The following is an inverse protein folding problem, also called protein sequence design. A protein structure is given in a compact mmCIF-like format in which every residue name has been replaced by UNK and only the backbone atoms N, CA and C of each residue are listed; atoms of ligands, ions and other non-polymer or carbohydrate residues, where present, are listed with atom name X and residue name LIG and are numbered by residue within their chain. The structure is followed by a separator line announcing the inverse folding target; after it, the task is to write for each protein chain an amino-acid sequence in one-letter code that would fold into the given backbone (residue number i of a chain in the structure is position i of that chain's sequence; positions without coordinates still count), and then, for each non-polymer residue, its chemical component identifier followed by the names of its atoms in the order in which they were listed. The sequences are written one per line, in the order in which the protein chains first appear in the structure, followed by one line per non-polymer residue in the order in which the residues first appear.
data_IF_307455047294
#
_entry.id   IF_307455047294
#
_cell.length_a   1.000
_cell.length_b   1.000
_cell.length_c   1.000
_cell.angle_alpha   90.00
_cell.angle_beta   90.00
_cell.angle_gamma   90.00
#
_symmetry.space_group_name_H-M   'P 1'
#
loop_
_entity.id
_entity.type
_entity.pdbx_description
1 polymer ?
#
# COMPACT_ATOMS: atom_id res chain seq x y z
N UNK A 1 5.79 43.30 -11.05
CA UNK A 1 6.01 42.95 -9.68
C UNK A 1 4.80 41.79 -9.42
N UNK A 2 5.11 40.41 -9.25
CA UNK A 2 4.25 39.90 -9.42
C UNK A 2 3.82 39.39 -7.74
N UNK A 3 2.77 40.20 -7.05
CA UNK A 3 2.45 39.67 -5.67
C UNK A 3 2.20 38.39 -5.37
N UNK A 4 2.69 37.41 -5.04
CA UNK A 4 2.50 36.51 -4.67
C UNK A 4 2.21 36.31 -3.24
N UNK A 5 1.08 36.58 -3.19
CA UNK A 5 -0.05 36.27 -1.77
C UNK A 5 -0.14 35.11 -1.37
N UNK A 6 0.21 34.46 -0.04
CA UNK A 6 0.51 33.59 0.33
C UNK A 6 -0.84 33.39 0.66
N UNK A 7 -1.78 32.49 -0.20
CA UNK A 7 -3.12 31.70 0.06
C UNK A 7 -3.20 31.19 1.22
N UNK A 8 -3.23 32.11 2.32
CA UNK A 8 -4.22 31.77 3.50
C UNK A 8 -5.49 31.71 3.32
N UNK A 9 -5.95 30.72 3.17
CA UNK A 9 -7.50 30.83 3.08
C UNK A 9 -7.96 30.03 4.82
N UNK A 10 -8.70 31.51 4.93
CA UNK A 10 -9.52 31.14 6.43
C UNK A 10 -9.92 29.97 6.55
N UNK A 11 -9.82 28.65 7.01
CA UNK A 11 -9.59 27.39 7.10
C UNK A 11 -9.43 27.05 8.54
N UNK A 12 -10.86 26.39 8.95
CA UNK A 12 -11.08 25.97 10.35
C UNK A 12 -10.16 24.21 11.03
N UNK A 13 -9.30 24.36 11.72
CA UNK A 13 -8.74 23.17 11.82
C UNK A 13 -9.41 22.06 11.38
N UNK A 14 -10.82 21.79 11.74
CA UNK A 14 -11.73 21.00 11.12
C UNK A 14 -11.45 20.34 9.61
N UNK A 15 -12.00 21.56 8.96
CA UNK A 15 -12.43 21.72 7.51
C UNK A 15 -10.66 21.21 7.31
N UNK A 16 -9.29 21.58 7.51
CA UNK A 16 -8.10 21.47 7.28
C UNK A 16 -7.80 19.74 7.16
N UNK A 17 -8.50 19.27 8.51
CA UNK A 17 -8.36 17.74 8.64
C UNK A 17 -8.80 16.61 7.36
N UNK A 18 -10.12 17.58 7.21
CA UNK A 18 -11.11 16.76 6.44
C UNK A 18 -10.88 16.91 4.71
N UNK A 19 -9.87 18.32 4.53
CA UNK A 19 -8.97 17.89 3.23
C UNK A 19 -8.62 17.14 3.14
N UNK A 20 -7.18 17.33 4.08
CA UNK A 20 -5.95 16.92 3.82
C UNK A 20 -6.54 14.72 3.85
N UNK A 21 -7.82 14.67 4.50
CA UNK A 21 -8.16 13.00 4.61
C UNK A 21 -8.69 12.88 3.36
N UNK A 22 -9.50 13.77 2.03
CA UNK A 22 -10.01 13.44 1.11
C UNK A 22 -8.57 13.40 0.28
N UNK A 23 -7.81 14.63 0.81
CA UNK A 23 -6.53 14.23 -0.42
C UNK A 23 -5.70 12.50 -0.31
N UNK A 24 -5.75 12.44 1.02
CA UNK A 24 -5.25 10.42 1.36
C UNK A 24 -5.93 9.47 0.74
N UNK A 25 -7.63 9.55 0.63
CA UNK A 25 -8.38 8.96 -0.15
C UNK A 25 -7.92 8.83 -1.60
N UNK A 26 -7.96 10.08 -2.21
CA UNK A 26 -7.73 10.33 -3.59
C UNK A 26 -6.59 9.36 -3.96
N UNK A 27 -5.52 9.45 -3.32
CA UNK A 27 -4.14 8.46 -3.51
C UNK A 27 -4.44 7.72 -3.17
N UNK A 28 -4.98 7.06 -2.26
CA UNK A 28 -5.62 5.78 -1.62
C UNK A 28 -6.05 4.59 -3.10
N UNK A 29 -6.77 5.98 -3.17
CA UNK A 29 -7.59 4.99 -4.87
C UNK A 29 -6.78 4.61 -5.43
N UNK A 30 -5.80 5.20 -6.08
CA UNK A 30 -4.54 4.60 -7.20
C UNK A 30 -4.19 3.54 -6.45
N UNK A 31 -3.66 3.12 -5.46
CA UNK A 31 -3.08 2.06 -4.62
C UNK A 31 -4.96 0.54 -4.97
N UNK A 32 -5.77 0.82 -4.55
CA UNK A 32 -6.73 0.64 -4.35
C UNK A 32 -7.43 0.17 -5.78
N UNK A 33 -7.37 0.59 -7.19
CA UNK A 33 -7.14 0.29 -8.58
C UNK A 33 -6.21 -0.89 -8.91
N UNK A 34 -5.00 -0.66 -8.20
CA UNK A 34 -4.13 -1.64 -8.42
C UNK A 34 -4.24 -3.09 -7.77
N UNK A 35 -4.57 -3.09 -6.76
CA UNK A 35 -4.63 -4.04 -5.95
C UNK A 35 -5.98 -5.16 -6.02
N UNK A 36 -7.41 -4.52 -6.52
CA UNK A 36 -8.42 -4.90 -7.26
C UNK A 36 -8.21 -6.11 -8.38
N UNK A 37 -7.27 -5.11 -9.30
CA UNK A 37 -6.54 -5.96 -10.61
C UNK A 37 -5.94 -7.58 -10.04
N UNK A 38 -4.94 -7.52 -9.09
CA UNK A 38 -4.40 -7.84 -9.03
C UNK A 38 -5.26 -9.28 -7.92
N UNK A 39 -6.00 -8.81 -7.36
CA UNK A 39 -6.68 -9.79 -6.32
C UNK A 39 -7.21 -10.48 -7.45
N UNK A 40 -8.03 -10.03 -8.45
CA UNK A 40 -9.05 -10.57 -9.63
C UNK A 40 -8.12 -11.69 -10.11
N UNK A 41 -7.12 -11.55 -10.78
CA UNK A 41 -6.00 -11.86 -11.45
C UNK A 41 -5.61 -13.30 -10.60
N UNK A 42 -5.55 -13.16 -9.26
CA UNK A 42 -4.75 -14.11 -8.26
C UNK A 42 -6.39 -15.37 -8.32
N UNK A 43 -7.51 -14.49 -8.02
CA UNK A 43 -8.39 -15.35 -8.00
C UNK A 43 -8.92 -16.40 -8.96
N UNK A 44 -8.45 -15.64 -10.34
CA UNK A 44 -8.68 -16.72 -11.89
C UNK A 44 -7.76 -18.19 -11.52
N UNK A 45 -6.84 -18.11 -11.00
CA UNK A 45 -5.59 -18.61 -11.42
C UNK A 45 -5.95 -20.16 -10.99
N UNK A 46 -6.14 -20.70 -9.69
CA UNK A 46 -6.79 -21.75 -9.37
C UNK A 46 -7.45 -22.94 -10.45
N UNK A 47 -8.16 -21.99 -11.38
CA UNK A 47 -9.58 -22.52 -12.16
C UNK A 47 -8.75 -22.89 -13.46
N UNK A 48 -7.45 -22.49 -13.60
CA UNK A 48 -6.69 -22.74 -15.21
C UNK A 48 -5.97 -24.25 -15.37
N UNK A 49 -6.16 -24.72 -16.25
CA UNK A 49 -5.67 -25.84 -16.52
C UNK A 49 -4.17 -25.94 -16.07
N UNK A 50 -3.77 -25.00 -15.61
CA UNK A 50 -2.13 -25.21 -15.13
C UNK A 50 -1.62 -24.93 -14.13
N UNK A 51 -2.77 -25.04 -13.09
CA UNK A 51 -2.56 -24.71 -11.43
C UNK A 51 -2.34 -26.19 -11.02
N UNK A 52 -2.91 -27.44 -11.74
CA UNK A 52 -2.70 -28.78 -11.20
C UNK A 52 -1.75 -29.33 -11.26
N UNK A 53 -0.53 -28.33 -12.28
CA UNK A 53 0.77 -29.08 -12.78
C UNK A 53 1.54 -28.06 -11.96
N UNK A 54 1.23 -27.12 -10.61
CA UNK A 54 2.12 -26.66 -9.90
C UNK A 54 2.77 -27.29 -8.99
N UNK A 55 3.94 -27.21 -8.55
CA UNK A 55 4.75 -27.35 -7.60
C UNK A 55 3.81 -27.06 -5.92
N UNK A 56 4.33 -28.28 -5.04
CA UNK A 56 3.79 -27.52 -3.61
C UNK A 56 4.36 -26.40 -3.36
N UNK A 57 5.33 -26.12 -3.53
CA UNK A 57 6.42 -24.58 -3.09
C UNK A 57 5.62 -23.51 -4.13
N UNK A 58 5.25 -23.86 -4.95
CA UNK A 58 4.44 -22.82 -6.07
C UNK A 58 3.12 -23.01 -5.76
N UNK A 59 2.28 -23.56 -5.36
CA UNK A 59 1.04 -23.52 -4.67
C UNK A 59 1.02 -22.61 -3.10
N UNK A 60 1.93 -22.58 -2.42
CA UNK A 60 1.97 -22.17 -0.77
C UNK A 60 2.50 -20.68 -1.47
N UNK A 61 3.21 -21.11 -2.09
CA UNK A 61 3.75 -18.88 -2.93
C UNK A 61 2.57 -18.24 -2.98
N UNK A 62 1.70 -19.31 -3.59
CA UNK A 62 0.15 -18.45 -4.36
C UNK A 62 -0.57 -18.65 -3.30
N UNK A 63 -0.82 -19.20 -2.40
CA UNK A 63 -1.38 -18.70 -1.07
C UNK A 63 -1.23 -17.79 -0.39
N UNK A 64 -0.03 -17.54 0.13
CA UNK A 64 0.63 -16.13 0.41
C UNK A 64 0.30 -14.78 0.29
N UNK A 65 0.73 -15.13 -1.12
CA UNK A 65 0.28 -14.18 -2.20
C UNK A 65 -1.01 -13.91 -2.10
N UNK A 66 -1.67 -14.36 -2.11
CA UNK A 66 -3.61 -14.46 -2.47
C UNK A 66 -4.17 -13.86 -1.02
N UNK A 67 -3.77 -14.61 -0.07
CA UNK A 67 -4.01 -14.02 1.18
C UNK A 67 -3.28 -12.46 1.68
N UNK A 68 -2.21 -12.07 1.20
CA UNK A 68 -1.43 -10.58 0.96
C UNK A 68 -2.58 -9.43 0.39
N UNK A 69 -2.64 -9.90 -0.53
CA UNK A 69 -3.61 -8.98 -1.41
C UNK A 69 -4.92 -8.89 -1.46
N UNK A 70 -5.38 -9.99 -0.45
CA UNK A 70 -7.13 -9.98 0.24
C UNK A 70 -6.86 -9.30 1.11
N UNK A 71 -6.09 -9.44 1.98
CA UNK A 71 -5.35 -8.50 3.38
C UNK A 71 -5.60 -7.04 2.76
N UNK A 72 -4.69 -6.77 1.85
CA UNK A 72 -4.33 -5.68 1.58
C UNK A 72 -5.73 -4.76 0.82
N UNK A 73 -6.86 -5.67 0.38
CA UNK A 73 -7.69 -4.97 -0.10
C UNK A 73 -8.89 -4.65 1.01
N UNK A 74 -8.90 -5.71 1.88
CA UNK A 74 -9.94 -5.27 2.91
C UNK A 74 -9.58 -4.18 4.07
N UNK A 75 -8.14 -3.94 3.81
CA UNK A 75 -7.61 -2.69 4.77
C UNK A 75 -7.48 -1.35 4.05
N UNK A 76 -7.64 -1.68 2.85
CA UNK A 76 -7.69 -0.38 1.94
C UNK A 76 -9.19 0.09 2.16
N UNK A 77 -10.45 -0.90 1.80
CA UNK A 77 -11.34 -0.59 2.32
C UNK A 77 -11.79 0.12 3.17
N UNK A 78 -11.09 -0.33 4.60
CA UNK A 78 -11.49 0.67 6.36
C UNK A 78 -11.42 2.13 5.96
N UNK A 79 -11.08 2.52 5.44
CA UNK A 79 -11.27 4.01 5.62
C UNK A 79 -12.86 4.64 5.12
N UNK A 80 -12.83 4.49 4.42
CA UNK A 80 -14.29 4.56 3.26
C UNK A 80 -15.03 3.92 4.29
N UNK A 81 -15.35 3.09 5.23
CA UNK A 81 -16.35 2.16 5.58
C UNK A 81 -16.25 3.03 7.40
N UNK A 82 -15.09 2.96 7.87
CA UNK A 82 -14.74 3.85 9.48
C UNK A 82 -15.94 5.69 9.48
N UNK A 83 -15.24 6.09 8.08
CA UNK A 83 -15.62 7.59 7.36
C UNK A 83 -17.30 7.01 7.68
N UNK A 84 -17.83 6.25 6.89
CA UNK A 84 -19.20 6.23 6.89
C UNK A 84 -20.09 5.89 8.18
N UNK A 85 -19.15 4.88 9.05
CA UNK A 85 -19.74 4.73 10.29
C UNK A 85 -20.01 5.65 11.23
N UNK A 86 -18.73 6.03 11.39
CA UNK A 86 -18.06 6.97 12.84
C UNK A 86 -18.38 8.39 12.14
N UNK A 87 -18.71 9.24 11.14
CA UNK A 87 -18.70 10.55 11.04
C UNK A 87 -20.13 10.83 11.84
N UNK A 88 -20.80 9.91 11.58
CA UNK A 88 -22.54 9.71 12.14
C UNK A 88 -22.35 10.44 14.05
N UNK A 89 -21.40 9.81 14.41
CA UNK A 89 -21.26 9.83 16.01
C UNK A 89 -19.89 10.38 16.40
N UNK A 90 -19.57 11.69 15.97
CA UNK A 90 -19.00 12.77 16.30
C UNK A 90 -17.09 12.18 16.03
N UNK A 91 -16.87 10.56 16.52
CA UNK A 91 -15.59 10.41 16.66
C UNK A 91 -14.63 10.88 15.32
N UNK A 92 -14.49 11.74 14.91
CA UNK A 92 -13.54 12.51 13.58
C UNK A 92 -12.28 12.11 14.04
N UNK A 93 -11.46 12.15 15.33
CA UNK A 93 -10.31 12.15 15.83
C UNK A 93 -9.70 10.85 15.73
N UNK A 94 -10.56 9.85 16.13
CA UNK A 94 -10.62 8.35 15.85
C UNK A 94 -10.03 7.58 14.66
N UNK A 95 -10.93 8.30 13.72
CA UNK A 95 -10.60 8.03 12.00
C UNK A 95 -9.45 8.56 11.54
N UNK A 96 -8.83 9.89 11.97
CA UNK A 96 -7.82 10.33 11.12
C UNK A 96 -6.42 9.98 11.91
N UNK A 97 -6.47 9.59 12.87
CA UNK A 97 -5.12 8.56 13.68
C UNK A 97 -5.13 7.60 13.39
N UNK A 98 -6.05 6.70 13.04
CA UNK A 98 -5.63 5.47 12.28
C UNK A 98 -5.78 5.16 11.10
N UNK A 99 -6.17 5.95 9.86
CA UNK A 99 -5.93 6.09 9.15
C UNK A 99 -4.56 5.76 8.35
N UNK A 100 -3.37 6.78 8.76
CA UNK A 100 -2.25 6.27 8.43
C UNK A 100 -1.73 5.24 8.19
N UNK A 101 -2.06 4.33 9.91
CA UNK A 101 -1.80 3.45 10.12
C UNK A 101 -2.04 2.18 9.13
N UNK A 102 -3.59 2.15 9.19
CA UNK A 102 -4.26 1.65 7.89
C UNK A 102 -3.65 1.76 6.82
N UNK A 103 -3.41 2.40 6.14
CA UNK A 103 -2.78 3.03 4.38
C UNK A 103 -1.40 2.11 4.63
N UNK A 104 -0.93 2.28 5.20
CA UNK A 104 0.84 1.91 5.93
C UNK A 104 0.57 0.34 5.39
N UNK A 105 0.03 -0.34 6.61
CA UNK A 105 -0.55 -1.88 6.68
C UNK A 105 -1.13 -2.61 5.39
N UNK A 106 -1.82 -1.67 5.00
CA UNK A 106 -2.07 -2.13 3.18
C UNK A 106 -1.41 -2.24 2.23
N UNK A 107 -0.34 -0.87 2.16
CA UNK A 107 0.73 -1.14 1.36
C UNK A 107 1.95 -2.15 1.78
N UNK A 108 1.91 -2.47 2.75
CA UNK A 108 2.85 -3.78 2.99
C UNK A 108 2.57 -4.95 2.54
N UNK A 109 1.08 -5.07 2.90
CA UNK A 109 0.32 -6.36 2.15
C UNK A 109 0.45 -6.22 0.86
N UNK A 110 0.24 -5.44 0.32
CA UNK A 110 0.20 -5.12 -1.14
C UNK A 110 1.68 -4.92 -1.57
N UNK A 111 2.89 -5.05 -1.04
CA UNK A 111 4.23 -5.11 -1.14
C UNK A 111 4.52 -6.37 -1.35
N UNK A 112 4.02 -7.33 -0.54
CA UNK A 112 4.09 -8.58 0.16
C UNK A 112 3.60 -9.39 -1.50
N UNK A 113 2.01 -8.95 -1.78
CA UNK A 113 1.37 -9.49 -2.84
C UNK A 113 2.15 -9.48 -4.32
N UNK A 114 2.49 -8.00 -4.32
CA UNK A 114 3.31 -8.01 -6.01
C UNK A 114 4.75 -8.98 -5.39
N UNK A 115 5.15 -9.22 -4.70
CA UNK A 115 6.43 -9.68 -4.86
C UNK A 115 5.86 -11.13 -4.94
N UNK A 116 5.45 -11.67 -4.07
CA UNK A 116 4.55 -13.11 -4.04
C UNK A 116 4.57 -13.61 -5.42
N UNK A 117 3.72 -12.45 -6.62
CA UNK A 117 3.18 -13.16 -7.43
C UNK A 117 4.35 -12.91 -8.30
N UNK A 118 5.08 -12.31 -8.14
CA UNK A 118 6.78 -11.83 -9.10
C UNK A 118 7.35 -13.14 -8.98
N UNK A 119 7.54 -13.76 -8.02
CA UNK A 119 8.60 -14.37 -7.79
C UNK A 119 7.40 -15.86 -8.21
N UNK A 120 6.42 -16.10 -7.91
CA UNK A 120 5.81 -16.98 -8.24
C UNK A 120 5.85 -17.46 -10.08
N UNK A 121 5.18 -16.31 -10.38
CA UNK A 121 5.41 -16.44 -12.17
C UNK A 121 6.78 -16.74 -12.88
N UNK A 122 7.70 -16.18 -12.31
CA UNK A 122 9.49 -16.43 -12.24
C UNK A 122 9.90 -17.79 -12.31
N UNK A 123 9.84 -18.31 -11.13
CA UNK A 123 9.86 -19.84 -10.91
C UNK A 123 8.95 -20.72 -11.59
N UNK A 124 7.81 -20.55 -12.08
CA UNK A 124 6.88 -21.34 -13.05
C UNK A 124 7.69 -21.25 -14.70
N UNK A 125 8.56 -20.24 -15.13
CA UNK A 125 9.05 -19.94 -15.93
C UNK A 125 10.20 -20.26 -15.91
N UNK A 126 11.15 -20.37 -15.37
CA UNK A 126 12.80 -20.15 -15.04
C UNK A 126 12.78 -21.02 -14.20
N UNK A 127 14.34 -20.69 -13.71
CA UNK A 127 14.43 -21.64 -12.11
C UNK A 127 14.14 -20.83 -10.93
N UNK A 128 13.99 -21.82 -10.11
CA UNK A 128 14.05 -21.63 -8.54
C UNK A 128 15.26 -20.83 -7.99
N UNK A 129 16.32 -20.82 -8.21
CA UNK A 129 17.84 -20.01 -7.51
C UNK A 129 17.32 -18.59 -8.81
N UNK A 130 16.74 -18.45 -9.87
CA UNK A 130 16.45 -17.13 -10.69
C UNK A 130 15.92 -16.31 -9.77
N UNK A 131 14.33 -17.11 -9.57
CA UNK A 131 13.21 -16.49 -9.16
C UNK A 131 13.51 -15.81 -7.26
N UNK A 132 13.98 -15.92 -6.67
CA UNK A 132 14.46 -15.95 -5.64
C UNK A 132 15.58 -14.78 -5.96
N UNK A 133 16.44 -15.05 -6.31
CA UNK A 133 17.40 -13.71 -6.48
C UNK A 133 16.79 -12.18 -7.31
N UNK A 134 15.81 -12.38 -8.19
CA UNK A 134 15.04 -11.59 -8.59
C UNK A 134 14.20 -11.10 -7.49
N UNK A 135 13.51 -12.12 -6.66
CA UNK A 135 12.13 -11.61 -5.83
C UNK A 135 13.61 -10.77 -4.68
N UNK A 136 14.31 -11.01 -4.37
CA UNK A 136 14.95 -10.56 -3.12
C UNK A 136 15.65 -8.80 -3.83
N UNK A 137 16.02 -8.96 -4.95
CA UNK A 137 16.15 -7.72 -5.85
C UNK A 137 15.16 -6.99 -5.70
N UNK A 138 13.93 -7.42 -6.02
CA UNK A 138 12.44 -6.78 -6.31
C UNK A 138 12.16 -5.96 -4.98
N UNK A 139 12.41 -6.62 -3.62
CA UNK A 139 12.33 -6.50 -2.11
C UNK A 139 13.20 -5.41 -1.79
N UNK A 140 14.31 -5.69 -2.11
CA UNK A 140 15.61 -4.79 -1.83
C UNK A 140 14.93 -3.22 -2.43
N UNK A 141 14.60 -3.13 -3.69
CA UNK A 141 13.95 -1.97 -4.40
C UNK A 141 12.69 -1.54 -3.52
N UNK A 142 11.93 -2.47 -3.16
CA UNK A 142 10.49 -1.91 -2.11
C UNK A 142 11.21 -1.32 -0.97
N UNK A 143 11.43 -2.17 -0.22
CA UNK A 143 12.54 -1.43 0.78
C UNK A 143 13.12 -0.30 1.09
N UNK A 144 14.15 -0.02 0.07
CA UNK A 144 14.21 1.26 -0.62
C UNK A 144 13.86 2.66 -0.51
N UNK A 145 12.42 2.13 -1.34
CA UNK A 145 11.44 3.24 -2.16
C UNK A 145 10.48 3.51 -0.85
N UNK A 146 10.33 2.43 0.10
CA UNK A 146 9.23 2.53 1.04
C UNK A 146 9.88 2.91 2.24
N UNK A 147 10.63 2.64 2.72
CA UNK A 147 11.61 2.59 3.99
C UNK A 147 12.64 3.70 4.17
N UNK A 148 13.84 3.29 3.36
CA UNK A 148 15.20 4.48 3.20
C UNK A 148 14.83 5.34 2.94
N UNK A 149 13.79 5.64 1.86
CA UNK A 149 13.98 7.28 1.55
C UNK A 149 12.77 8.02 2.49
N UNK A 150 11.90 7.57 2.83
CA UNK A 150 10.97 8.30 4.03
C UNK A 150 12.26 8.75 5.15
N UNK A 151 12.71 7.71 5.38
CA UNK A 151 13.73 7.69 6.62
C UNK A 151 14.58 8.93 6.24
N UNK A 152 15.62 8.89 5.35
CA UNK A 152 16.53 9.48 5.20
C UNK A 152 15.92 11.03 5.18
N UNK A 153 14.66 11.24 4.53
CA UNK A 153 14.05 12.56 4.77
C UNK A 153 13.61 13.34 5.62
N UNK A 154 13.60 12.23 6.89
CA UNK A 154 13.10 12.49 7.94
C UNK A 154 13.93 12.91 9.04
N UNK A 155 15.14 12.12 8.76
CA UNK A 155 16.83 12.39 9.39
C UNK A 155 17.30 13.84 8.83
N UNK A 156 17.27 13.77 7.56
CA UNK A 156 17.18 15.23 7.17
C UNK A 156 16.58 16.39 7.82
N UNK A 157 15.64 16.43 8.15
CA UNK A 157 14.75 17.36 8.53
C UNK A 157 15.24 17.89 9.84
N UNK A 158 15.40 16.37 10.51
CA UNK A 158 16.09 16.66 11.96
C UNK A 158 17.30 17.39 12.59
N UNK A 159 18.39 17.30 11.53
CA UNK A 159 19.48 18.36 11.33
C UNK A 159 19.08 19.14 10.97
N UNK A 160 18.47 19.78 9.81
CA UNK A 160 18.06 21.27 9.95
C UNK A 160 17.19 22.15 11.07
N UNK A 161 16.56 21.17 11.32
CA UNK A 161 15.63 21.86 12.97
C UNK A 161 16.69 22.03 13.94
N UNK A 162 18.04 21.28 14.01
CA UNK A 162 18.90 21.45 15.23
C UNK A 162 20.17 22.26 15.13
N UNK A 163 20.46 22.97 13.34
CA UNK A 163 20.88 23.75 13.15
C UNK A 163 20.38 25.24 13.12
N UNK A 164 19.20 25.28 13.33
CA UNK A 164 18.19 26.43 13.41
C UNK A 164 18.16 26.67 14.51
#
# INVERSE_FOLDING_TARGET
MSDSQPSTRDETEAERLDRNFADQLQELRIAQAGVQILFAFLLTIPFQQRFTTLTDLQRSIYVVTLLAVAVSTLVFMAPVAMHRMLFREGLKDFVVRHTDTLIRTGLFFLGVGIIGGVVLVLDVLLSQSTAFWLGGGLTVLAFTLWVLLPASQRRRRRREDAEA
#
